data_IF_502929166715
#
_entry.id   IF_502929166715
#
_cell.length_a   1.000
_cell.length_b   1.000
_cell.length_c   1.000
_cell.angle_alpha   90.00
_cell.angle_beta   90.00
_cell.angle_gamma   90.00
#
_symmetry.space_group_name_H-M   'P 1'
#
loop_
_entity.id
_entity.type
_entity.pdbx_description
1 polymer ?
#
# COMPACT_ATOMS: atom_id res chain seq x y z
N UNK A 1 10.36 -1.41 -7.60
CA UNK A 1 9.95 -1.83 -6.32
C UNK A 1 8.81 -1.08 -6.05
N UNK A 2 7.42 -1.68 -5.94
CA UNK A 2 6.33 -1.21 -4.69
C UNK A 2 6.77 -1.97 -3.25
N UNK A 3 7.02 -0.98 -2.37
CA UNK A 3 7.23 -1.76 -0.83
C UNK A 3 5.35 -1.61 -0.43
N UNK A 4 5.04 -2.63 -0.20
CA UNK A 4 3.82 -3.12 0.49
C UNK A 4 3.75 -3.56 1.75
N UNK A 5 3.20 -2.72 2.65
CA UNK A 5 2.98 -2.87 3.82
C UNK A 5 1.98 -4.27 4.06
N UNK A 6 2.73 -5.30 4.70
CA UNK A 6 1.44 -6.14 5.48
C UNK A 6 1.03 -6.47 6.61
N UNK A 7 0.04 -7.13 7.00
CA UNK A 7 -0.30 -6.79 8.11
C UNK A 7 0.15 -7.53 9.29
N UNK A 8 0.42 -7.13 10.40
CA UNK A 8 1.85 -8.03 11.55
C UNK A 8 1.53 -9.18 11.53
N UNK A 9 0.13 -9.45 11.80
CA UNK A 9 -0.53 -11.04 11.07
C UNK A 9 0.80 -11.68 10.51
N UNK A 10 0.49 -11.27 9.63
CA UNK A 10 1.39 -11.93 8.19
C UNK A 10 3.10 -11.83 8.47
N UNK A 11 3.50 -11.09 8.82
CA UNK A 11 4.62 -11.37 9.20
C UNK A 11 4.66 -12.12 10.43
N UNK A 12 4.56 -12.23 11.51
CA UNK A 12 4.84 -12.96 12.44
C UNK A 12 4.06 -14.89 11.94
N UNK A 13 3.40 -14.73 11.00
CA UNK A 13 2.55 -16.36 10.77
C UNK A 13 4.32 -16.91 9.62
N UNK A 14 4.34 -15.76 8.59
CA UNK A 14 5.71 -15.92 8.09
C UNK A 14 6.88 -16.17 8.61
N UNK A 15 7.32 -15.61 9.93
CA UNK A 15 8.45 -15.76 11.11
C UNK A 15 8.42 -17.33 11.80
N UNK A 16 7.25 -17.88 11.88
CA UNK A 16 6.95 -18.45 12.46
C UNK A 16 6.94 -20.13 11.52
N UNK A 17 6.58 -19.73 10.54
CA UNK A 17 6.25 -20.80 9.84
C UNK A 17 7.80 -21.08 8.85
N UNK A 18 8.43 -20.43 8.82
CA UNK A 18 10.11 -19.87 8.32
C UNK A 18 11.11 -20.19 9.60
N UNK A 19 10.52 -20.69 10.52
CA UNK A 19 11.63 -20.19 12.50
C UNK A 19 12.81 -21.39 11.79
N UNK A 20 12.50 -22.74 11.31
CA UNK A 20 13.39 -23.82 11.89
C UNK A 20 14.48 -23.66 10.63
N UNK A 21 14.53 -22.73 9.70
CA UNK A 21 15.33 -22.60 8.53
C UNK A 21 16.27 -21.66 8.62
N UNK A 22 15.59 -20.28 8.96
CA UNK A 22 16.50 -19.47 9.69
C UNK A 22 17.24 -18.68 10.98
N UNK A 23 16.62 -19.34 11.95
CA UNK A 23 16.56 -19.66 13.38
C UNK A 23 17.37 -20.37 13.77
N UNK A 24 18.55 -21.41 13.68
CA UNK A 24 19.08 -22.48 13.94
C UNK A 24 19.11 -22.07 15.16
N UNK A 25 19.19 -23.09 16.55
CA UNK A 25 19.56 -23.46 17.66
C UNK A 25 19.19 -22.39 18.98
N UNK A 26 17.77 -21.74 17.88
CA UNK A 26 17.11 -20.66 19.30
C UNK A 26 15.91 -21.32 19.03
N UNK A 27 15.14 -21.25 20.92
CA UNK A 27 13.67 -21.44 20.66
C UNK A 27 12.58 -20.90 19.40
N UNK A 28 12.07 -21.75 19.37
CA UNK A 28 10.96 -21.93 18.04
C UNK A 28 10.04 -20.58 18.49
N UNK A 29 9.64 -20.10 17.77
CA UNK A 29 8.81 -18.80 17.49
C UNK A 29 7.76 -19.96 17.00
N UNK A 30 6.73 -19.79 18.13
CA UNK A 30 5.35 -20.43 17.95
C UNK A 30 4.41 -20.23 16.87
N UNK A 31 4.58 -18.99 17.19
CA UNK A 31 3.64 -18.06 15.61
C UNK A 31 1.68 -18.11 16.38
N UNK A 32 1.50 -18.27 18.34
CA UNK A 32 0.42 -18.02 17.86
C UNK A 32 -0.24 -16.56 18.13
N UNK A 33 -0.68 -16.27 16.88
CA UNK A 33 -1.55 -15.30 16.32
C UNK A 33 -2.99 -15.57 15.87
N UNK A 34 -3.62 -15.01 15.77
CA UNK A 34 -5.23 -15.02 15.21
C UNK A 34 -5.72 -13.53 15.18
N UNK A 35 -6.18 -13.36 14.01
CA UNK A 35 -6.48 -12.41 13.43
C UNK A 35 -7.89 -12.41 13.32
N UNK A 36 -8.84 -11.54 13.79
CA UNK A 36 -10.21 -11.27 14.04
C UNK A 36 -10.96 -9.95 12.36
N UNK A 37 -11.97 -9.74 12.58
CA UNK A 37 -11.92 -9.34 11.11
C UNK A 37 -13.62 -9.25 11.21
N UNK A 38 -14.32 -8.49 10.42
CA UNK A 38 -15.81 -7.74 10.71
C UNK A 38 -16.38 -9.40 10.15
N UNK A 39 -16.17 -10.74 10.05
CA UNK A 39 -16.92 -11.19 9.64
C UNK A 39 -16.44 -13.10 10.81
N UNK A 40 -15.84 -12.69 11.44
CA UNK A 40 -15.22 -13.53 12.64
C UNK A 40 -15.34 -13.13 13.82
N UNK A 41 -15.85 -14.32 14.73
CA UNK A 41 -16.25 -14.07 15.50
C UNK A 41 -14.63 -14.91 16.73
N UNK A 42 -14.38 -14.03 17.91
CA UNK A 42 -13.64 -14.55 18.99
C UNK A 42 -13.84 -16.03 19.42
N UNK A 43 -15.15 -16.70 19.22
CA UNK A 43 -15.72 -18.04 19.70
C UNK A 43 -15.32 -19.00 18.13
N UNK A 44 -15.25 -18.53 17.11
CA UNK A 44 -14.91 -19.45 15.37
C UNK A 44 -13.23 -19.13 16.18
N UNK A 45 -12.71 -18.09 16.49
CA UNK A 45 -11.40 -18.26 16.83
C UNK A 45 -10.65 -19.45 17.39
N UNK A 46 -11.31 -19.25 18.52
CA UNK A 46 -11.45 -20.12 19.67
C UNK A 46 -11.36 -21.68 19.71
N UNK A 47 -12.38 -21.80 18.51
CA UNK A 47 -12.28 -23.64 18.18
C UNK A 47 -11.02 -23.63 17.07
N UNK A 48 -10.20 -22.79 16.21
CA UNK A 48 -9.12 -22.94 15.40
C UNK A 48 -8.02 -22.62 16.34
N UNK A 49 -7.84 -22.15 17.72
CA UNK A 49 -6.64 -21.48 18.43
C UNK A 49 -7.50 -21.68 19.98
N UNK A 50 -7.36 -22.91 20.80
CA UNK A 50 -7.73 -23.60 21.68
C UNK A 50 -6.23 -22.51 22.82
N UNK A 51 -5.38 -22.10 22.38
CA UNK A 51 -5.01 -21.36 23.52
C UNK A 51 -5.45 -19.82 23.80
N UNK A 52 -6.03 -19.37 23.09
CA UNK A 52 -7.12 -17.97 23.21
C UNK A 52 -7.74 -18.47 24.78
N UNK A 53 -8.31 -19.80 24.75
CA UNK A 53 -8.92 -19.62 26.29
C UNK A 53 -8.13 -20.11 27.54
N UNK A 54 -7.03 -20.35 27.00
CA UNK A 54 -6.32 -20.85 28.54
C UNK A 54 -5.22 -19.53 28.78
N UNK A 55 -4.72 -18.86 27.75
CA UNK A 55 -3.30 -18.31 28.10
C UNK A 55 -4.18 -16.66 28.51
N UNK A 56 -3.44 -15.86 28.86
CA UNK A 56 -3.36 -14.62 29.09
C UNK A 56 -3.49 -14.01 27.78
N UNK A 57 -3.72 -12.67 27.25
CA UNK A 57 -4.32 -12.22 25.80
C UNK A 57 -3.44 -10.39 26.18
N UNK A 58 -2.86 -10.68 24.25
CA UNK A 58 -2.81 -9.19 24.09
C UNK A 58 -4.07 -8.99 22.97
N UNK A 59 -4.54 -7.60 22.60
CA UNK A 59 -5.47 -7.56 22.05
C UNK A 59 -5.10 -6.18 21.42
N UNK A 60 -4.54 -5.75 20.15
CA UNK A 60 -3.91 -4.87 19.29
C UNK A 60 -5.22 -4.67 17.69
N UNK A 61 -5.05 -3.74 17.48
CA UNK A 61 -5.65 -3.66 15.96
C UNK A 61 -4.03 -3.64 14.59
N UNK A 62 -4.40 -4.04 13.73
CA UNK A 62 -3.65 -4.86 12.97
C UNK A 62 -4.05 -3.85 11.20
N UNK A 63 -4.18 -2.60 11.35
CA UNK A 63 -4.15 -1.98 9.99
C UNK A 63 -3.20 -1.35 9.66
N UNK A 64 -1.83 -1.13 9.89
CA UNK A 64 -0.94 -0.51 9.04
C UNK A 64 -0.90 0.45 9.77
N UNK A 65 -1.36 0.95 11.09
CA UNK A 65 -0.39 1.92 11.65
C UNK A 65 0.05 2.18 13.00
N UNK A 66 1.22 2.60 13.41
CA UNK A 66 2.30 2.48 14.66
C UNK A 66 1.30 3.29 15.85
N UNK A 67 2.13 3.35 16.75
CA UNK A 67 1.96 4.27 18.33
C UNK A 67 0.66 3.73 19.11
N UNK A 68 0.19 2.60 18.56
CA UNK A 68 -1.21 1.82 19.48
C UNK A 68 -0.93 2.10 20.70
N UNK A 69 0.17 1.90 21.22
CA UNK A 69 -0.18 2.02 22.94
C UNK A 69 -0.51 3.97 23.26
N UNK A 70 -0.02 4.69 22.33
CA UNK A 70 0.13 6.03 22.72
C UNK A 70 -1.53 6.06 22.53
N UNK A 71 -2.08 5.57 21.38
CA UNK A 71 -3.80 5.95 21.52
C UNK A 71 -4.87 4.71 22.11
N UNK A 72 -4.30 4.50 23.35
CA UNK A 72 -4.71 3.56 23.86
C UNK A 72 -5.64 2.47 23.36
N UNK A 73 -5.00 1.36 22.43
CA UNK A 73 -5.30 0.57 21.23
C UNK A 73 -4.47 -0.71 21.60
N UNK A 74 -4.19 -0.88 23.20
CA UNK A 74 -3.66 -1.79 23.35
C UNK A 74 -4.18 -2.50 24.43
N UNK A 75 -5.00 -3.51 24.63
CA UNK A 75 -5.27 -4.28 25.79
C UNK A 75 -4.48 -5.44 26.28
N UNK A 76 -3.72 -5.41 27.50
CA UNK A 76 -2.39 -6.37 28.15
C UNK A 76 -3.37 -7.16 28.40
N UNK A 77 -2.30 -8.10 29.18
CA UNK A 77 -2.46 -9.12 29.94
C UNK A 77 -4.59 -9.44 30.60
N UNK A 78 -5.12 -9.43 29.41
CA UNK A 78 -6.43 -10.11 29.26
C UNK A 78 -6.60 -11.67 29.04
N UNK A 79 -7.62 -11.58 29.62
CA UNK A 79 -8.68 -13.01 29.85
C UNK A 79 -9.47 -13.12 28.33
N UNK A 80 -9.63 -13.96 27.81
CA UNK A 80 -10.60 -14.21 26.82
C UNK A 80 -11.98 -13.64 26.36
N UNK A 81 -12.69 -13.73 27.56
CA UNK A 81 -13.84 -12.98 27.77
C UNK A 81 -13.50 -11.34 28.12
N UNK A 82 -12.89 -10.05 28.67
CA UNK A 82 -12.00 -9.48 28.34
C UNK A 82 -11.66 -8.88 27.01
N UNK A 83 -10.91 -9.90 26.42
CA UNK A 83 -10.49 -9.87 24.80
C UNK A 83 -12.24 -9.27 23.86
N UNK A 84 -12.83 -10.74 24.22
CA UNK A 84 -13.75 -10.65 23.35
C UNK A 84 -14.59 -9.35 23.58
N UNK A 85 -14.58 -8.71 24.97
CA UNK A 85 -15.54 -7.61 24.85
C UNK A 85 -15.18 -6.53 24.62
N UNK A 86 -13.61 -6.22 24.57
CA UNK A 86 -12.53 -4.59 24.33
C UNK A 86 -12.81 -4.97 22.48
N UNK A 87 -12.93 -5.78 21.87
CA UNK A 87 -12.92 -5.85 20.72
C UNK A 87 -14.15 -5.79 20.07
N UNK A 88 -15.81 -5.64 20.26
CA UNK A 88 -17.17 -6.01 20.07
C UNK A 88 -16.86 -4.55 20.42
N UNK A 89 -16.17 -3.80 21.39
CA UNK A 89 -16.58 -2.36 21.64
C UNK A 89 -16.01 -1.32 20.55
N UNK A 90 -15.45 -2.13 20.08
CA UNK A 90 -14.45 -0.90 19.09
C UNK A 90 -14.29 -1.29 17.88
N UNK A 91 -15.10 -2.82 17.14
CA UNK A 91 -15.21 -3.16 15.91
C UNK A 91 -16.07 -2.26 15.37
N UNK A 92 -15.87 -1.66 13.91
CA UNK A 92 -16.15 -1.17 13.17
C UNK A 92 -16.24 0.51 13.63
N UNK A 93 -15.73 0.59 14.76
CA UNK A 93 -16.22 1.89 15.43
C UNK A 93 -15.01 2.96 14.45
N UNK A 94 -15.04 4.51 14.06
CA UNK A 94 -14.47 5.05 13.90
C UNK A 94 -13.07 5.66 14.68
N UNK A 95 -11.84 5.90 14.20
CA UNK A 95 -10.34 6.63 15.36
C UNK A 95 -10.16 7.71 14.21
N UNK A 96 -9.14 8.45 14.63
CA UNK A 96 -8.86 8.86 14.33
C UNK A 96 -6.95 8.92 14.71
N UNK A 97 -6.03 8.45 13.87
CA UNK A 97 -4.89 8.89 14.05
C UNK A 97 -4.09 9.71 13.28
N UNK A 98 -3.61 10.90 14.17
CA UNK A 98 -2.76 12.06 13.26
C UNK A 98 -3.99 12.78 12.72
N UNK A 99 -3.73 12.72 11.19
CA UNK A 99 -5.22 13.66 10.49
C UNK A 99 -5.65 12.58 9.66
N UNK A 100 -6.00 11.44 10.53
CA UNK A 100 -6.26 10.00 9.42
C UNK A 100 -7.72 9.72 10.27
N UNK A 101 -8.56 9.57 9.40
CA UNK A 101 -9.76 9.11 10.49
C UNK A 101 -10.08 7.72 9.12
N UNK A 102 -10.24 6.97 10.21
CA UNK A 102 -11.10 5.51 9.45
C UNK A 102 -11.58 4.22 10.60
N UNK A 103 -11.74 3.26 10.68
CA UNK A 103 -12.96 2.23 11.07
C UNK A 103 -11.94 0.98 11.62
N UNK A 104 -12.13 0.96 13.28
CA UNK A 104 -11.37 -0.43 13.09
C UNK A 104 -12.31 -1.58 12.73
N UNK A 105 -11.82 -2.64 11.93
CA UNK A 105 -12.15 -3.49 11.36
C UNK A 105 -11.28 -4.99 11.68
N UNK A 106 -9.79 -4.23 11.70
CA UNK A 106 -8.84 -5.88 11.89
C UNK A 106 -8.32 -6.04 13.12
N UNK A 107 -8.05 -6.61 14.48
CA UNK A 107 -7.29 -7.10 15.52
C UNK A 107 -6.60 -8.32 15.26
N UNK A 108 -5.31 -8.35 16.13
CA UNK A 108 -4.80 -8.94 16.28
C UNK A 108 -4.64 -9.67 17.69
N UNK A 109 -4.77 -10.65 18.29
CA UNK A 109 -4.90 -11.13 19.77
C UNK A 109 -3.31 -12.48 19.47
N UNK A 110 -3.03 -11.98 20.31
CA UNK A 110 -1.50 -12.86 20.82
C UNK A 110 -1.25 -13.24 22.34
N UNK A 111 -0.85 -14.48 22.66
CA UNK A 111 -0.68 -14.68 24.42
C UNK A 111 0.60 -13.46 24.57
N UNK A 112 0.03 -13.12 25.94
CA UNK A 112 0.86 -11.88 26.54
C UNK A 112 2.01 -13.03 27.33
N UNK A 113 3.07 -12.02 27.05
CA UNK A 113 4.23 -12.63 27.60
C UNK A 113 4.85 -11.51 28.72
N UNK A 114 5.05 -12.60 29.85
CA UNK A 114 5.40 -11.74 31.17
C UNK A 114 7.15 -11.44 30.82
N UNK A 115 7.53 -10.18 31.14
CA UNK A 115 8.88 -10.34 30.78
C UNK A 115 9.49 -8.97 31.51
N UNK A 116 10.62 -8.80 31.86
CA UNK A 116 11.07 -7.52 31.97
C UNK A 116 11.57 -6.69 31.04
N UNK A 117 11.36 -5.42 31.07
CA UNK A 117 11.14 -4.03 30.63
C UNK A 117 12.89 -4.08 29.21
N UNK A 118 13.75 -4.26 30.49
CA UNK A 118 14.84 -4.98 30.12
C UNK A 118 15.77 -5.58 29.02
N UNK A 119 14.67 -6.38 29.01
CA UNK A 119 14.36 -7.40 27.99
C UNK A 119 13.55 -7.49 26.86
N UNK A 120 13.23 -6.05 26.46
CA UNK A 120 12.73 -5.45 25.09
C UNK A 120 13.95 -4.54 24.43
N UNK A 121 14.40 -5.57 23.14
CA UNK A 121 14.97 -4.94 22.22
C UNK A 121 14.34 -4.53 20.97
N UNK A 122 15.19 -3.57 20.56
CA UNK A 122 14.97 -3.00 18.78
C UNK A 122 15.62 -3.79 17.78
N UNK A 123 14.98 -3.84 16.87
CA UNK A 123 15.96 -4.46 15.69
C UNK A 123 15.16 -3.82 14.29
N UNK A 124 15.49 -3.10 13.57
CA UNK A 124 14.94 -2.87 12.02
C UNK A 124 15.73 -3.23 11.00
N UNK A 125 15.61 -3.86 9.75
CA UNK A 125 16.22 -3.90 8.74
C UNK A 125 15.66 -2.95 7.53
N UNK A 126 16.21 -2.36 6.70
CA UNK A 126 16.39 -1.38 5.68
C UNK A 126 16.92 -1.20 4.49
N UNK A 127 16.64 -1.11 3.19
CA UNK A 127 16.57 -1.41 2.28
C UNK A 127 17.03 0.24 1.51
N UNK A 128 18.56 0.15 1.06
CA UNK A 128 19.02 1.16 0.89
C UNK A 128 19.91 1.10 -0.72
N UNK A 129 20.36 2.18 -1.29
CA UNK A 129 20.75 2.02 -2.79
C UNK A 129 22.26 0.81 -2.58
N UNK A 130 23.04 0.85 -1.26
CA UNK A 130 23.96 -0.06 -0.96
C UNK A 130 24.10 -0.83 -0.50
N UNK A 131 22.99 -1.77 -0.41
CA UNK A 131 22.51 -3.01 0.48
C UNK A 131 21.30 -2.97 1.19
N UNK A 132 21.51 -3.68 2.45
CA UNK A 132 20.41 -3.27 3.80
C UNK A 132 21.20 -3.00 5.00
N UNK A 133 20.47 -2.36 5.67
CA UNK A 133 21.09 -1.84 7.07
C UNK A 133 20.39 -2.23 8.05
N UNK A 134 20.90 -3.24 8.87
CA UNK A 134 20.03 -3.42 10.18
C UNK A 134 20.75 -2.14 11.46
N UNK A 135 19.53 -2.53 11.71
CA UNK A 135 19.65 -1.29 13.20
C UNK A 135 19.43 -2.01 14.49
N UNK A 136 19.82 -1.68 15.46
CA UNK A 136 19.61 -2.29 16.86
C UNK A 136 19.60 -1.90 18.18
N UNK A 137 19.26 -1.70 18.84
CA UNK A 137 19.48 -1.89 19.92
C UNK A 137 18.61 -2.78 21.36
N UNK A 138 19.82 -2.33 22.31
CA UNK A 138 18.85 -3.08 23.44
C UNK A 138 17.93 -2.68 24.81
N UNK A 139 17.39 -1.44 23.53
CA UNK A 139 16.85 -0.60 24.69
C UNK A 139 15.36 -0.28 23.78
N UNK A 140 14.37 -1.40 23.65
CA UNK A 140 13.43 -1.21 22.74
C UNK A 140 12.01 -0.61 23.18
N UNK A 141 11.21 -0.82 22.73
CA UNK A 141 10.09 -0.59 23.46
C UNK A 141 8.75 0.90 23.04
N UNK A 142 8.22 1.55 23.06
CA UNK A 142 7.22 2.43 23.01
C UNK A 142 8.28 4.15 23.18
N UNK A 143 9.16 3.81 23.41
CA UNK A 143 9.78 5.10 23.84
C UNK A 143 11.47 4.86 23.07
N UNK A 144 11.98 4.17 22.10
CA UNK A 144 12.61 3.76 21.78
C UNK A 144 13.29 5.20 20.51
N UNK A 145 12.06 6.08 19.95
CA UNK A 145 12.33 7.63 19.49
C UNK A 145 13.25 8.42 20.48
N UNK A 146 13.03 8.03 22.20
CA UNK A 146 14.06 8.74 22.93
C UNK A 146 15.34 8.85 23.25
N UNK A 147 15.74 6.99 22.56
CA UNK A 147 17.12 6.33 23.09
C UNK A 147 17.41 5.94 21.49
N UNK A 148 18.00 7.16 20.68
CA UNK A 148 17.99 6.71 19.04
C UNK A 148 19.41 6.81 19.27
N UNK A 149 20.13 7.26 20.01
CA UNK A 149 21.99 7.71 19.88
C UNK A 149 22.08 6.16 20.23
N UNK A 150 20.99 5.06 21.09
CA UNK A 150 22.01 3.77 21.47
C UNK A 150 21.77 2.95 20.25
N UNK A 151 21.35 3.37 19.10
CA UNK A 151 20.61 2.50 17.69
C UNK A 151 22.04 2.36 17.39
N UNK A 152 22.50 1.06 17.25
CA UNK A 152 23.68 0.95 16.32
C UNK A 152 23.19 0.14 14.99
N UNK A 153 24.21 0.76 13.86
CA UNK A 153 23.69 0.60 12.13
C UNK A 153 24.96 -0.50 11.32
N UNK A 154 24.30 -1.47 11.36
CA UNK A 154 25.32 -2.15 10.51
C UNK A 154 24.94 -2.65 9.12
N UNK A 155 25.68 -2.09 8.10
CA UNK A 155 25.79 -1.85 6.78
C UNK A 155 26.19 -3.33 6.19
N UNK A 156 25.12 -4.09 5.52
CA UNK A 156 25.43 -5.20 4.74
C UNK A 156 25.31 -4.79 3.05
N UNK A 157 26.35 -4.68 2.52
CA UNK A 157 26.50 -4.40 1.22
C UNK A 157 26.05 -5.34 0.33
N UNK A 158 25.37 -4.80 -0.88
CA UNK A 158 24.82 -5.80 -1.87
C UNK A 158 26.08 -6.51 -2.80
N UNK A 159 25.22 -7.67 -2.88
CA UNK A 159 26.37 -8.79 -3.32
C UNK A 159 26.94 -9.41 -1.72
N UNK A 160 27.00 -8.94 -0.48
CA UNK A 160 27.69 -9.43 0.25
C UNK A 160 27.15 -10.61 1.06
N UNK A 161 27.69 -11.82 1.63
CA UNK A 161 27.06 -12.29 2.64
C UNK A 161 27.01 -11.99 4.02
N UNK A 162 25.89 -11.59 5.02
CA UNK A 162 26.02 -11.52 6.44
C UNK A 162 26.55 -12.24 6.78
N UNK A 163 27.20 -13.68 6.59
CA UNK A 163 28.27 -14.20 7.17
C UNK A 163 29.53 -13.64 7.51
N UNK A 164 29.57 -12.95 6.41
CA UNK A 164 31.38 -12.37 6.23
C UNK A 164 30.90 -10.75 7.28
N UNK A 165 29.94 -10.87 7.58
CA UNK A 165 29.85 -9.40 8.65
C UNK A 165 30.22 -9.71 9.86
N UNK A 166 31.37 -8.99 10.44
CA UNK A 166 30.92 -9.08 12.25
C UNK A 166 30.42 -8.55 13.34
N UNK A 167 28.68 -8.82 13.38
CA UNK A 167 28.14 -8.59 13.92
C UNK A 167 28.15 -8.19 15.31
N UNK A 168 28.89 -9.44 15.49
CA UNK A 168 29.15 -9.55 17.27
C UNK A 168 29.78 -8.02 17.94
N UNK A 169 31.59 -7.55 16.97
CA UNK A 169 31.66 -6.49 17.32
C UNK A 169 30.90 -5.41 17.30
N UNK A 170 29.74 -5.29 16.35
CA UNK A 170 29.29 -3.67 16.38
C UNK A 170 28.09 -3.87 17.16
N UNK A 171 27.41 -4.83 17.93
CA UNK A 171 26.65 -4.70 18.51
C UNK A 171 26.72 -3.69 19.86
N UNK A 172 25.70 -3.21 20.83
CA UNK A 172 25.91 -2.17 21.66
C UNK A 172 26.66 -3.08 22.63
N UNK A 173 27.65 -1.88 23.30
CA UNK A 173 28.77 -2.66 24.31
C UNK A 173 28.67 -3.23 25.59
N UNK A 174 27.27 -2.80 25.99
CA UNK A 174 26.45 -3.08 27.54
C UNK A 174 25.71 -4.41 27.53
N UNK A 175 25.20 -4.93 26.16
CA UNK A 175 24.75 -6.39 26.08
C UNK A 175 25.89 -7.15 26.53
N UNK A 176 25.18 -8.09 27.43
CA UNK A 176 26.02 -9.38 28.38
C UNK A 176 26.22 -9.86 26.87
N UNK A 177 27.60 -10.78 27.53
CA UNK A 177 28.47 -11.44 26.94
C UNK A 177 27.44 -12.68 26.14
N UNK A 178 27.56 -13.64 26.71
CA UNK A 178 25.79 -14.98 26.21
C UNK A 178 25.36 -14.57 25.81
N UNK A 179 24.23 -13.20 25.84
CA UNK A 179 23.34 -12.59 24.74
C UNK A 179 23.43 -11.85 23.36
N UNK A 180 25.01 -11.47 23.69
CA UNK A 180 25.74 -11.13 21.95
C UNK A 180 26.05 -12.17 21.17
N UNK A 181 26.26 -13.26 21.84
CA UNK A 181 26.23 -14.76 20.79
C UNK A 181 24.70 -15.03 20.11
N UNK A 182 23.62 -15.19 21.05
CA UNK A 182 21.95 -15.32 20.68
C UNK A 182 21.69 -13.92 19.91
N UNK A 183 21.84 -13.59 20.24
CA UNK A 183 21.28 -11.92 19.59
C UNK A 183 21.96 -11.75 18.00
N UNK A 184 23.70 -12.34 18.10
CA UNK A 184 24.33 -12.55 16.79
C UNK A 184 23.48 -13.46 15.71
N UNK A 185 23.27 -14.38 16.14
CA UNK A 185 22.69 -15.65 15.56
C UNK A 185 21.14 -15.48 15.16
N UNK A 186 20.20 -14.58 15.92
CA UNK A 186 19.37 -14.05 15.47
C UNK A 186 19.61 -13.14 14.42
N UNK A 187 19.95 -12.03 14.73
CA UNK A 187 20.15 -11.12 13.74
C UNK A 187 20.65 -11.43 12.19
N UNK A 188 21.68 -12.72 12.02
CA UNK A 188 22.08 -13.49 10.76
C UNK A 188 20.98 -14.21 10.30
N UNK A 189 20.37 -14.90 11.00
CA UNK A 189 19.19 -15.29 10.52
C UNK A 189 17.92 -14.82 10.14
N UNK A 190 17.80 -13.50 11.28
CA UNK A 190 16.66 -12.94 10.46
C UNK A 190 16.71 -11.81 8.94
N UNK A 191 18.35 -11.72 9.07
CA UNK A 191 18.61 -10.92 7.72
C UNK A 191 18.45 -11.84 6.55
N UNK A 192 18.76 -12.99 6.88
CA UNK A 192 18.77 -14.29 6.20
C UNK A 192 17.21 -14.13 4.91
N UNK A 193 16.20 -14.18 6.54
CA UNK A 193 14.86 -14.48 6.04
C UNK A 193 14.22 -13.45 5.60
N UNK A 194 14.98 -12.05 6.03
CA UNK A 194 14.27 -10.38 5.13
C UNK A 194 14.47 -10.61 3.84
N UNK A 195 16.08 -10.90 3.21
CA UNK A 195 16.60 -11.04 2.26
C UNK A 195 15.58 -12.22 0.92
N UNK A 196 15.63 -13.27 1.50
CA UNK A 196 14.94 -14.58 1.31
C UNK A 196 13.41 -14.69 0.84
N UNK A 197 13.15 -14.07 1.27
CA UNK A 197 11.10 -13.75 1.29
C UNK A 197 11.31 -12.23 0.97
N UNK A 198 11.91 -11.70 0.56
CA UNK A 198 11.54 -10.32 -0.60
C UNK A 198 11.16 -9.46 0.28
N UNK A 199 11.32 -8.79 1.38
CA UNK A 199 11.52 -8.27 2.11
C UNK A 199 11.81 -6.62 2.18
N UNK A 200 11.47 -5.41 2.14
CA UNK A 200 11.69 -4.33 1.66
C UNK A 200 12.17 -3.10 2.88
N UNK A 201 11.39 -3.75 4.40
CA UNK A 201 11.38 -3.07 5.47
C UNK A 201 10.85 -4.09 6.08
N UNK A 202 11.57 -4.55 7.35
CA UNK A 202 11.19 -5.10 8.45
C UNK A 202 11.48 -4.30 10.25
N UNK A 203 10.72 -4.53 10.80
CA UNK A 203 10.78 -3.61 12.14
C UNK A 203 10.34 -4.79 12.95
N UNK A 204 10.99 -5.01 13.97
CA UNK A 204 10.55 -5.58 15.26
C UNK A 204 10.58 -4.90 16.53
N UNK A 205 9.47 -4.03 17.33
CA UNK A 205 10.03 -3.34 18.18
C UNK A 205 8.93 -3.13 19.39
N UNK A 206 9.09 -3.58 20.38
CA UNK A 206 9.90 -4.76 20.83
C UNK A 206 9.99 -6.07 20.02
N UNK A 207 11.10 -6.68 20.30
CA UNK A 207 11.40 -7.91 20.29
C UNK A 207 11.89 -8.10 21.81
N UNK A 208 11.37 -9.15 22.41
CA UNK A 208 11.44 -10.23 23.84
C UNK A 208 12.04 -11.02 23.76
N UNK A 209 13.68 -10.63 24.26
CA UNK A 209 14.04 -11.98 25.08
C UNK A 209 14.05 -13.12 25.59
N UNK A 210 13.62 -14.49 25.38
CA UNK A 210 13.56 -15.49 26.40
C UNK A 210 15.15 -16.20 26.42
N UNK A 211 14.84 -16.96 27.74
CA UNK A 211 15.74 -17.87 27.99
C UNK A 211 16.99 -18.64 26.51
N UNK A 212 16.19 -19.14 25.60
CA UNK A 212 16.54 -19.51 24.46
C UNK A 212 16.37 -19.22 22.86
N UNK A 213 15.45 -17.88 23.31
CA UNK A 213 15.31 -17.15 22.10
C UNK A 213 14.68 -15.91 21.47
N UNK A 214 13.51 -15.67 20.82
CA UNK A 214 12.84 -14.04 20.98
C UNK A 214 11.47 -14.01 20.56
N UNK A 215 11.15 -13.31 21.20
CA UNK A 215 9.14 -13.17 21.04
C UNK A 215 9.40 -11.84 19.95
N UNK A 216 8.86 -11.79 18.89
CA UNK A 216 8.26 -10.76 18.11
C UNK A 216 7.00 -9.78 18.52
N UNK A 217 7.36 -9.07 19.42
CA UNK A 217 5.77 -8.35 20.72
C UNK A 217 5.36 -7.56 19.49
N UNK A 218 5.98 -7.00 18.72
CA UNK A 218 5.16 -5.71 17.55
C UNK A 218 6.29 -6.27 16.54
N UNK A 219 5.24 -6.29 15.63
CA UNK A 219 6.03 -5.89 13.87
C UNK A 219 5.50 -5.54 12.69
N UNK A 220 6.36 -4.27 11.90
CA UNK A 220 5.96 -3.95 10.93
C UNK A 220 6.91 -4.23 9.40
N UNK A 221 6.24 -5.08 8.86
CA UNK A 221 6.61 -5.04 7.56
C UNK A 221 6.33 -4.79 6.46
N UNK A 222 6.98 -4.57 5.00
CA UNK A 222 7.18 -4.57 3.58
C UNK A 222 7.46 -5.10 2.77
N UNK A 223 7.02 -5.87 2.18
CA UNK A 223 7.64 -6.98 1.01
C UNK A 223 7.77 -5.79 -0.16
N UNK A 224 8.62 -6.54 -1.39
CA UNK A 224 8.40 -5.98 -2.86
C UNK A 224 7.89 -7.05 -3.69
N UNK A 225 6.51 -6.42 -3.81
CA UNK A 225 5.16 -6.73 -3.98
C UNK A 225 5.67 -7.60 -5.79
N UNK A 226 6.60 -6.96 -6.28
CA UNK A 226 7.39 -7.21 -7.74
C UNK A 226 8.25 -8.63 -7.77
N UNK A 227 8.73 -8.80 -6.57
CA UNK A 227 8.82 -10.20 -5.87
C UNK A 227 8.26 -11.29 -6.31
N UNK A 228 6.96 -11.20 -6.72
CA UNK A 228 5.83 -12.61 -6.25
C UNK A 228 6.31 -13.57 -6.82
N UNK A 229 7.10 -13.00 -8.25
CA UNK A 229 6.59 -14.37 -9.26
C UNK A 229 8.14 -15.07 -8.58
N UNK A 230 9.08 -14.58 -7.87
CA UNK A 230 10.14 -15.31 -7.62
C UNK A 230 9.54 -15.93 -5.35
N UNK A 231 9.14 -15.14 -4.82
CA UNK A 231 8.60 -15.03 -4.07
C UNK A 231 7.31 -15.76 -3.13
N UNK A 232 6.48 -15.74 -4.08
CA UNK A 232 4.90 -16.31 -3.97
C UNK A 232 4.83 -17.62 -3.46
N UNK A 233 5.70 -18.33 -3.79
CA UNK A 233 5.77 -19.53 -2.82
C UNK A 233 5.80 -20.00 -1.33
N UNK A 234 7.00 -18.89 -1.37
CA UNK A 234 6.64 -18.88 0.00
C UNK A 234 6.52 -17.78 0.59
N UNK A 235 5.42 -17.22 0.29
CA UNK A 235 4.51 -15.75 0.55
C UNK A 235 3.24 -16.88 0.98
N UNK A 236 2.88 -17.33 -0.26
CA UNK A 236 1.00 -18.29 -0.29
C UNK A 236 0.32 -16.65 -0.61
N UNK A 237 -0.82 -17.08 -0.22
CA UNK A 237 -1.96 -16.42 -0.39
C UNK A 237 -1.78 -14.85 0.51
N UNK A 238 -0.84 -14.17 0.71
CA UNK A 238 -0.57 -13.29 0.91
C UNK A 238 -1.34 -11.37 0.96
N UNK A 239 -2.22 -10.69 1.61
CA UNK A 239 -2.79 -9.95 1.26
C UNK A 239 -2.17 -8.45 1.80
N UNK A 240 -1.99 -7.12 0.76
CA UNK A 240 -1.30 -6.52 0.82
C UNK A 240 -2.37 -5.36 1.18
N UNK A 241 -2.77 -5.21 2.39
CA UNK A 241 -4.01 -4.07 2.85
C UNK A 241 -3.59 -2.73 2.30
N UNK A 242 -4.92 -1.85 2.36
CA UNK A 242 -4.37 -0.66 1.89
C UNK A 242 -3.70 0.07 3.60
N UNK A 243 -3.06 1.55 3.40
CA UNK A 243 -2.95 2.25 4.26
C UNK A 243 -4.19 2.39 5.47
N UNK A 244 -3.78 2.37 6.83
CA UNK A 244 -4.73 3.34 7.54
C UNK A 244 -5.46 4.50 7.04
N UNK A 245 -6.50 4.61 6.69
CA UNK A 245 -7.54 6.08 6.28
C UNK A 245 -8.23 5.42 5.06
N UNK A 246 -8.41 4.42 4.12
CA UNK A 246 -7.84 3.83 2.81
C UNK A 246 -8.43 3.06 2.99
N UNK A 247 -10.29 2.66 2.30
CA UNK A 247 -10.79 1.40 1.65
C UNK A 247 -10.80 1.38 0.50
N UNK A 248 -10.20 0.47 0.06
CA UNK A 248 -10.42 0.28 -1.73
C UNK A 248 -11.60 0.41 -2.09
N UNK A 249 -12.31 0.80 -3.12
CA UNK A 249 -13.43 0.99 -3.54
C UNK A 249 -13.73 -0.31 -4.49
N UNK A 250 -14.76 -0.80 -4.77
CA UNK A 250 -15.05 -1.98 -5.60
C UNK A 250 -14.26 -1.79 -6.95
N UNK A 251 -14.18 -0.42 -7.69
CA UNK A 251 -13.61 0.17 -8.88
C UNK A 251 -11.94 0.16 -8.83
N UNK A 252 -11.40 0.74 -7.55
CA UNK A 252 -9.89 0.47 -6.99
C UNK A 252 -9.58 -0.86 -7.36
N UNK A 253 -10.00 -1.86 -6.32
CA UNK A 253 -10.21 -3.15 -6.85
C UNK A 253 -10.24 -3.78 -8.18
N UNK A 254 -11.17 -3.73 -8.66
CA UNK A 254 -10.96 -4.02 -10.30
C UNK A 254 -10.23 -3.54 -11.18
N UNK A 255 -9.50 -2.48 -10.82
CA UNK A 255 -8.40 -1.66 -11.40
C UNK A 255 -6.69 -2.26 -11.35
N UNK A 256 -6.64 -2.58 -9.63
CA UNK A 256 -6.18 -3.65 -9.49
C UNK A 256 -6.11 -4.81 -9.75
N UNK A 257 -6.76 -5.33 -9.74
CA UNK A 257 -6.65 -7.03 -10.46
C UNK A 257 -6.44 -6.94 -11.74
N UNK A 258 -6.94 -5.94 -12.27
CA UNK A 258 -6.46 -5.99 -14.41
C UNK A 258 -5.09 -5.62 -14.26
N UNK A 259 -4.56 -4.66 -13.38
CA UNK A 259 -2.86 -4.34 -13.58
C UNK A 259 -2.26 -5.61 -12.91
N UNK A 260 -2.59 -6.17 -12.06
CA UNK A 260 -1.89 -7.39 -11.51
C UNK A 260 -2.15 -8.98 -12.89
N UNK A 261 -2.53 -8.33 -13.15
CA UNK A 261 -2.44 -9.84 -14.62
C UNK A 261 -2.42 -8.99 -16.26
N UNK A 262 -1.91 -7.59 -15.93
CA UNK A 262 -1.34 -7.28 -17.68
C UNK A 262 0.21 -6.63 -17.12
N UNK A 263 0.94 -7.10 -18.27
CA UNK A 263 2.40 -6.54 -18.40
C UNK A 263 2.20 -4.67 -18.67
N UNK A 264 0.76 -4.03 -19.08
CA UNK A 264 0.72 -2.53 -18.65
C UNK A 264 0.68 -2.20 -17.22
N UNK A 265 0.78 -1.03 -16.92
CA UNK A 265 0.22 -0.92 -15.40
C UNK A 265 -0.72 0.57 -15.84
N UNK A 266 -1.93 -0.34 -14.74
CA UNK A 266 -3.07 0.46 -14.53
C UNK A 266 -3.15 0.61 -13.04
N UNK A 267 -3.50 2.11 -12.67
CA UNK A 267 -4.08 2.91 -11.58
C UNK A 267 -4.71 3.72 -11.40
N UNK A 268 -5.14 3.40 -10.46
CA UNK A 268 -6.68 4.61 -10.23
C UNK A 268 -6.85 4.54 -8.70
N UNK A 269 -6.95 5.92 -8.51
CA UNK A 269 -7.09 6.45 -6.66
C UNK A 269 -8.28 7.03 -6.72
N UNK A 270 -9.36 6.83 -6.34
CA UNK A 270 -10.64 7.92 -6.28
C UNK A 270 -10.33 9.16 -4.87
N UNK A 271 -9.71 9.94 -5.00
CA UNK A 271 -9.95 11.19 -4.36
C UNK A 271 -11.06 11.47 -3.65
N UNK A 272 -12.31 12.15 -4.18
CA UNK A 272 -12.89 12.54 -4.42
C UNK A 272 -13.56 12.52 -5.34
N UNK A 273 -14.85 11.35 -4.80
CA UNK A 273 -15.97 10.56 -5.79
C UNK A 273 -17.20 11.76 -6.58
N UNK A 274 -17.31 13.05 -5.79
CA UNK A 274 -17.99 14.25 -6.03
C UNK A 274 -17.09 14.93 -6.42
N UNK A 275 -16.12 15.49 -7.05
CA UNK A 275 -15.18 15.76 -7.89
C UNK A 275 -15.48 16.14 -9.20
N UNK A 276 -15.49 17.14 -9.78
CA UNK A 276 -15.89 17.57 -11.36
C UNK A 276 -14.94 17.64 -12.40
N UNK A 277 -13.74 17.08 -11.67
CA UNK A 277 -12.04 17.50 -12.57
C UNK A 277 -11.70 16.09 -12.49
N UNK A 278 -11.87 15.24 -13.99
CA UNK A 278 -11.22 13.34 -13.96
C UNK A 278 -10.56 13.67 -15.23
N UNK A 279 -9.77 12.74 -14.87
CA UNK A 279 -8.30 12.35 -15.58
C UNK A 279 -8.11 10.78 -16.10
N UNK A 280 -7.99 10.81 -17.07
CA UNK A 280 -7.25 9.44 -17.67
C UNK A 280 -6.17 9.83 -18.71
N UNK A 281 -4.91 9.85 -17.99
CA UNK A 281 -3.78 10.16 -17.90
C UNK A 281 -2.96 8.97 -18.60
N UNK A 282 -2.12 9.23 -19.71
CA UNK A 282 -1.57 7.99 -19.70
C UNK A 282 0.32 8.22 -19.61
N UNK A 283 0.53 7.30 -18.59
CA UNK A 283 2.11 7.62 -18.14
C UNK A 283 2.19 8.14 -16.82
N UNK A 284 2.81 7.19 -16.39
CA UNK A 284 3.22 7.58 -14.48
C UNK A 284 3.55 9.21 -14.14
N UNK A 285 4.69 8.90 -15.37
CA UNK A 285 5.34 10.71 -14.60
C UNK A 285 4.33 12.24 -15.35
N UNK A 286 3.73 11.14 -16.74
CA UNK A 286 2.46 12.35 -17.24
C UNK A 286 1.37 12.70 -16.01
N UNK A 287 0.87 11.53 -15.53
CA UNK A 287 -0.31 11.61 -14.48
C UNK A 287 -0.21 12.52 -13.82
N UNK A 288 1.08 12.45 -13.33
CA UNK A 288 1.87 13.86 -11.75
C UNK A 288 1.67 15.09 -12.00
N UNK A 289 2.33 15.26 -13.49
CA UNK A 289 2.21 16.98 -14.00
C UNK A 289 1.08 17.17 -14.24
N UNK A 290 0.17 16.44 -14.71
CA UNK A 290 -1.24 16.93 -14.89
C UNK A 290 -1.87 17.43 -13.77
N UNK A 291 -1.89 16.13 -12.51
CA UNK A 291 -2.21 16.43 -11.46
C UNK A 291 -1.79 17.88 -10.36
N UNK A 292 -0.12 18.33 -10.76
CA UNK A 292 0.20 19.27 -10.30
C UNK A 292 -0.13 20.53 -10.85
N UNK A 293 -0.55 20.67 -12.17
CA UNK A 293 -1.27 21.55 -12.86
C UNK A 293 -2.18 21.93 -12.71
N UNK A 294 -3.48 20.88 -12.11
CA UNK A 294 -4.41 20.83 -11.57
C UNK A 294 -4.57 21.62 -10.12
N UNK A 295 -3.47 21.25 -9.52
CA UNK A 295 -3.17 22.10 -8.06
C UNK A 295 -2.81 23.20 -8.20
N UNK A 296 -1.92 23.78 -9.11
CA UNK A 296 -1.75 24.73 -8.89
C UNK A 296 -2.74 25.75 -9.62
N UNK A 297 -3.42 25.25 -10.41
CA UNK A 297 -4.47 25.97 -10.91
C UNK A 297 -5.53 26.26 -9.87
N UNK A 298 -5.80 26.01 -8.43
CA UNK A 298 -6.54 25.98 -7.21
C UNK A 298 -7.50 25.02 -7.24
N UNK A 299 -7.73 24.18 -8.52
CA UNK A 299 -8.58 23.34 -8.28
C UNK A 299 -8.05 21.62 -7.68
N UNK A 300 -7.59 21.46 -6.55
CA UNK A 300 -7.06 20.96 -5.74
C UNK A 300 -8.72 19.77 -5.36
N UNK A 301 -9.28 20.61 -4.65
CA UNK A 301 -10.82 20.00 -3.93
C UNK A 301 -11.79 19.50 -4.94
N UNK A 302 -11.12 19.96 -6.61
CA UNK A 302 -12.09 19.43 -7.55
C UNK A 302 -11.92 18.44 -8.74
N UNK A 303 -10.45 18.15 -8.06
CA UNK A 303 -9.88 16.48 -8.37
C UNK A 303 -10.35 15.17 -8.04
N UNK A 304 -11.28 14.56 -9.01
CA UNK A 304 -12.02 13.29 -8.57
C UNK A 304 -10.84 11.92 -8.42
N UNK A 305 -9.84 12.19 -9.17
CA UNK A 305 -9.42 10.70 -9.25
C UNK A 305 -7.43 11.28 -9.68
N UNK A 306 -6.51 10.29 -9.28
CA UNK A 306 -5.54 10.19 -9.68
C UNK A 306 -5.24 8.74 -9.95
N UNK A 307 -4.54 8.38 -11.47
CA UNK A 307 -4.31 7.05 -11.70
C UNK A 307 -3.85 7.21 -13.01
N UNK A 308 -3.13 6.74 -13.75
CA UNK A 308 -2.67 6.40 -15.42
C UNK A 308 -2.42 5.01 -15.46
N UNK A 309 -2.92 4.91 -16.81
CA UNK A 309 -2.20 3.65 -18.01
C UNK A 309 -1.16 3.84 -18.98
N UNK A 310 -0.19 2.74 -18.59
CA UNK A 310 0.98 2.91 -19.37
C UNK A 310 1.66 1.66 -19.69
N UNK A 311 2.98 1.46 -20.37
CA UNK A 311 3.44 0.16 -20.64
C UNK A 311 2.35 -0.42 -21.88
N UNK A 312 1.80 -0.26 -22.96
CA UNK A 312 1.15 -0.26 -23.65
C UNK A 312 0.24 -1.20 -23.77
N UNK A 313 -1.09 -0.89 -23.05
CA UNK A 313 -2.47 -1.70 -22.95
C UNK A 313 -3.02 -2.07 -23.99
N UNK A 314 -3.75 -2.99 -24.06
CA UNK A 314 -4.53 -3.30 -25.37
C UNK A 314 -5.70 -2.45 -25.35
N UNK A 315 -6.42 -2.42 -25.99
CA UNK A 315 -7.87 -1.82 -26.31
C UNK A 315 -8.48 -2.46 -25.49
N UNK A 316 -8.63 -3.09 -24.75
CA UNK A 316 -9.94 -4.45 -24.05
C UNK A 316 -9.79 -3.44 -22.70
N UNK A 317 -8.12 -3.63 -22.17
CA UNK A 317 -7.62 -2.90 -21.16
C UNK A 317 -7.98 -1.44 -21.05
N UNK A 318 -7.47 -0.78 -22.12
CA UNK A 318 -8.08 0.66 -22.01
C UNK A 318 -9.29 0.80 -22.13
N UNK A 319 -10.19 0.09 -22.72
CA UNK A 319 -11.50 0.35 -22.47
C UNK A 319 -12.14 -0.32 -21.24
N UNK A 320 -11.84 -0.90 -20.52
CA UNK A 320 -12.00 -1.08 -19.02
C UNK A 320 -12.04 -0.50 -18.32
N UNK A 321 -10.46 0.50 -18.51
CA UNK A 321 -10.52 1.58 -17.37
C UNK A 321 -10.90 2.85 -17.51
N UNK A 322 -11.46 3.50 -19.09
CA UNK A 322 -12.00 4.25 -19.68
C UNK A 322 -13.50 3.69 -19.05
N UNK A 323 -13.94 3.31 -19.03
CA UNK A 323 -15.28 2.43 -19.01
C UNK A 323 -15.45 2.69 -17.13
N UNK A 324 -14.93 1.85 -16.32
CA UNK A 324 -14.35 2.18 -15.02
C UNK A 324 -14.63 4.00 -14.40
N UNK A 325 -14.17 5.06 -15.00
CA UNK A 325 -13.85 6.15 -14.68
C UNK A 325 -15.07 7.10 -15.52
N UNK A 326 -15.14 6.47 -16.25
CA UNK A 326 -16.70 7.32 -16.97
C UNK A 326 -18.17 6.93 -16.23
N UNK A 327 -17.88 5.59 -15.96
CA UNK A 327 -19.50 5.51 -14.42
C UNK A 327 -19.34 5.59 -13.39
N UNK A 328 -18.05 6.04 -12.43
CA UNK A 328 -17.64 6.47 -11.56
C UNK A 328 -18.00 8.20 -11.77
N UNK A 329 -17.68 8.84 -12.85
CA UNK A 329 -17.43 10.11 -13.19
C UNK A 329 -19.09 10.75 -13.46
N UNK A 330 -20.07 9.99 -13.92
CA UNK A 330 -21.40 9.65 -14.22
C UNK A 330 -23.03 9.68 -12.91
N UNK A 331 -21.97 8.90 -11.80
CA UNK A 331 -23.04 8.74 -10.52
C UNK A 331 -23.78 10.10 -10.03
N UNK A 332 -23.02 10.91 -10.27
CA UNK A 332 -23.65 12.28 -9.15
C UNK A 332 -23.67 13.51 -10.45
N UNK A 333 -24.55 14.48 -10.40
CA UNK A 333 -24.67 15.19 -11.25
C UNK A 333 -23.70 16.79 -10.27
N UNK A 334 -22.73 17.78 -10.85
CA UNK A 334 -22.27 18.93 -9.94
C UNK A 334 -23.22 20.12 -11.22
N UNK A 335 -23.75 21.21 -10.72
CA UNK A 335 -24.11 21.77 -11.34
C UNK A 335 -23.24 22.88 -12.13
N UNK A 336 -21.87 22.78 -11.89
CA UNK A 336 -21.32 23.83 -12.98
C UNK A 336 -20.85 22.46 -14.59
N UNK A 337 -21.33 21.80 -14.47
CA UNK A 337 -20.84 19.98 -15.29
C UNK A 337 -19.59 19.50 -14.66
N UNK A 338 -19.05 18.13 -15.49
CA UNK A 338 -17.54 17.53 -15.16
C UNK A 338 -17.00 18.00 -16.46
N UNK A 339 -15.36 17.94 -16.39
CA UNK A 339 -14.74 17.32 -17.23
C UNK A 339 -13.53 16.69 -17.11
N UNK A 340 -13.52 16.15 -18.25
CA UNK A 340 -12.66 14.53 -18.10
C UNK A 340 -11.52 15.19 -19.48
N UNK A 341 -10.29 15.14 -18.55
CA UNK A 341 -9.08 15.25 -19.49
C UNK A 341 -8.49 14.05 -19.67
N UNK A 342 -8.49 14.06 -20.97
CA UNK A 342 -7.65 12.91 -21.92
C UNK A 342 -6.30 12.80 -22.18
N UNK A 343 -5.06 12.56 -21.03
CA UNK A 343 -3.86 13.55 -21.46
C UNK A 343 -3.03 12.46 -21.42
N UNK A 344 -1.53 13.36 -21.63
CA UNK A 344 -0.21 12.55 -21.58
C UNK A 344 1.08 12.85 -22.23
N UNK A 345 2.30 12.10 -21.78
CA UNK A 345 3.29 12.80 -22.48
C UNK A 345 3.09 12.37 -24.09
N UNK A 346 4.51 12.03 -25.02
CA UNK A 346 4.39 11.70 -26.11
C UNK A 346 4.89 10.63 -25.90
N UNK A 347 4.14 9.64 -25.64
CA UNK A 347 4.41 7.69 -26.01
C UNK A 347 5.96 7.64 -26.91
N UNK A 348 6.67 6.26 -26.22
CA UNK A 348 7.85 5.73 -26.69
C UNK A 348 7.53 4.48 -27.66
N UNK A 349 6.23 3.98 -27.31
CA UNK A 349 6.23 2.54 -27.87
C UNK A 349 3.98 1.87 -27.87
N UNK A 350 3.88 2.97 -26.72
CA UNK A 350 2.70 2.81 -26.78
C UNK A 350 1.90 2.99 -28.21
N UNK A 351 0.72 2.19 -28.45
CA UNK A 351 0.21 2.48 -29.49
C UNK A 351 -1.01 3.27 -29.18
N UNK A 352 -1.02 4.76 -29.80
CA UNK A 352 -2.27 5.44 -29.48
C UNK A 352 -3.18 5.12 -30.18
N UNK A 353 -3.61 4.61 -31.54
CA UNK A 353 -4.64 4.52 -31.92
C UNK A 353 -5.48 3.36 -31.03
N UNK A 354 -4.91 2.22 -30.98
CA UNK A 354 -5.07 1.30 -30.17
C UNK A 354 -5.83 1.41 -28.67
N UNK A 355 -5.35 1.90 -27.93
CA UNK A 355 -5.45 2.59 -26.94
C UNK A 355 -6.75 3.65 -26.88
N UNK A 356 -6.58 4.63 -27.82
CA UNK A 356 -7.70 6.00 -27.97
C UNK A 356 -8.91 5.24 -28.30
N UNK A 357 -9.00 3.39 -28.99
CA UNK A 357 -10.21 3.01 -30.06
C UNK A 357 -10.86 2.36 -28.40
N UNK A 358 -9.82 1.45 -27.67
CA UNK A 358 -10.60 1.76 -26.19
C UNK A 358 -11.24 2.57 -25.45
N UNK A 359 -10.84 4.09 -25.19
CA UNK A 359 -10.96 4.83 -25.34
C UNK A 359 -12.33 5.44 -25.22
N UNK A 360 -12.67 5.59 -26.77
CA UNK A 360 -13.80 5.78 -27.97
C UNK A 360 -15.09 5.04 -27.98
N UNK A 361 -14.94 3.82 -27.16
CA UNK A 361 -15.77 2.72 -27.13
C UNK A 361 -16.46 3.03 -25.65
N UNK A 362 -15.65 3.17 -24.65
CA UNK A 362 -16.44 3.67 -23.48
C UNK A 362 -17.20 5.01 -23.71
N UNK A 363 -16.82 5.45 -23.88
CA UNK A 363 -17.30 7.30 -24.64
C UNK A 363 -19.00 6.75 -24.87
N UNK A 364 -18.54 6.49 -26.37
CA UNK A 364 -19.84 5.66 -26.97
C UNK A 364 -21.10 5.03 -26.18
N UNK A 365 -20.55 4.21 -25.26
CA UNK A 365 -21.35 3.24 -24.39
C UNK A 365 -21.92 4.38 -23.34
N UNK A 366 -21.31 5.20 -22.87
CA UNK A 366 -21.79 6.20 -21.59
C UNK A 366 -22.41 7.48 -22.36
N UNK A 367 -22.39 7.67 -24.32
CA UNK A 367 -23.11 9.09 -24.72
C UNK A 367 -23.38 9.38 -23.66
N UNK A 368 -25.52 8.84 -23.26
CA UNK A 368 -26.32 9.83 -22.53
C UNK A 368 -25.91 10.18 -21.40
N UNK A 369 -25.17 9.20 -20.35
CA UNK A 369 -25.12 9.54 -19.48
C UNK A 369 -24.10 11.34 -19.08
N UNK A 370 -22.76 10.95 -20.17
CA UNK A 370 -22.06 12.17 -20.65
C UNK A 370 -22.62 12.94 -20.71
N UNK A 371 -23.82 13.01 -21.66
CA UNK A 371 -24.32 14.44 -21.86
C UNK A 371 -25.76 15.09 -20.91
N UNK A 372 -25.98 14.20 -19.62
CA UNK A 372 -26.78 14.17 -18.89
C UNK A 372 -26.56 15.11 -17.61
N UNK A 373 -24.61 14.51 -17.42
CA UNK A 373 -23.96 15.16 -16.39
C UNK A 373 -22.97 16.57 -16.64
N UNK A 374 -23.40 16.98 -17.92
CA UNK A 374 -22.37 18.18 -18.84
C UNK A 374 -21.18 18.12 -19.13
N UNK A 375 -20.66 16.61 -19.50
CA UNK A 375 -19.05 16.73 -19.12
C UNK A 375 -18.78 17.17 -20.55
N UNK A 376 -17.49 17.82 -20.64
CA UNK A 376 -16.56 18.62 -21.49
C UNK A 376 -15.57 17.55 -21.36
N UNK A 377 -14.74 17.44 -22.30
CA UNK A 377 -13.55 16.69 -22.76
C UNK A 377 -12.82 17.33 -23.29
N UNK A 378 -11.36 16.76 -23.15
CA UNK A 378 -10.06 17.82 -23.64
C UNK A 378 -8.78 16.88 -23.66
N UNK A 379 -8.61 16.09 -25.15
CA UNK A 379 -7.79 15.63 -25.42
C UNK A 379 -6.18 16.37 -25.83
N UNK A 380 -5.03 15.53 -25.46
CA UNK A 380 -3.87 15.77 -25.71
C UNK A 380 -3.30 14.54 -25.67
N UNK A 381 -2.53 13.93 -26.45
CA UNK A 381 -1.56 12.70 -26.85
C UNK A 381 -0.79 13.25 -28.07
N UNK A 382 0.48 12.17 -27.81
CA UNK A 382 0.90 12.28 -28.82
C UNK A 382 1.84 10.18 -28.86
N UNK A 383 2.73 9.97 -29.76
CA UNK A 383 3.41 8.58 -29.74
C UNK A 383 3.13 7.72 -31.12
N UNK A 384 3.38 6.40 -30.82
CA UNK A 384 3.08 5.59 -32.20
C UNK A 384 1.36 5.89 -32.98
N UNK A 385 1.50 6.06 -33.59
CA UNK A 385 -0.12 6.15 -34.12
C UNK A 385 -0.94 7.23 -33.91
N UNK A 386 -0.77 8.30 -33.28
CA UNK A 386 -1.29 9.03 -32.67
C UNK A 386 -2.42 10.09 -33.67
N UNK A 387 -1.99 10.17 -34.62
CA UNK A 387 -2.72 10.91 -35.79
C UNK A 387 -3.61 9.91 -35.91
N UNK A 388 -4.14 8.99 -36.40
CA UNK A 388 -5.16 8.13 -36.15
C UNK A 388 -5.90 8.16 -35.40
N UNK A 389 -5.48 8.17 -34.04
CA UNK A 389 -5.93 8.50 -32.78
C UNK A 389 -6.34 9.57 -32.47
N UNK A 390 -6.50 10.36 -32.95
CA UNK A 390 -6.56 11.82 -32.69
C UNK A 390 -7.61 12.01 -33.97
N UNK A 391 -7.60 11.41 -34.63
CA UNK A 391 -8.70 11.60 -35.95
C UNK A 391 -10.00 11.23 -34.95
N UNK A 392 -9.89 9.59 -35.24
CA UNK A 392 -11.05 8.83 -34.66
C UNK A 392 -11.58 9.87 -33.73
N UNK A 393 -11.12 10.04 -32.36
CA UNK A 393 -11.53 11.24 -31.49
C UNK A 393 -11.97 12.41 -31.67
N UNK A 394 -11.56 12.79 -32.81
CA UNK A 394 -12.06 14.20 -33.40
C UNK A 394 -13.82 14.07 -34.11
N UNK A 395 -13.55 12.71 -35.08
CA UNK A 395 -14.63 12.26 -35.38
C UNK A 395 -15.52 11.81 -34.33
N UNK A 396 -15.74 11.33 -33.48
CA UNK A 396 -16.34 11.13 -32.06
C UNK A 396 -17.09 12.57 -31.28
N UNK A 397 -16.33 13.77 -31.30
CA UNK A 397 -16.38 14.90 -31.01
C UNK A 397 -17.82 15.34 -32.37
N UNK A 398 -17.61 14.79 -32.99
CA UNK A 398 -18.67 15.44 -34.33
C UNK A 398 -20.27 14.58 -34.33
N UNK A 399 -19.93 13.49 -33.46
CA UNK A 399 -21.51 12.52 -33.55
C UNK A 399 -21.70 12.53 -31.35
N UNK A 400 -21.11 12.28 -31.05
CA UNK A 400 -21.52 12.09 -29.55
C UNK A 400 -22.07 13.11 -28.87
N UNK A 401 -22.63 14.59 -28.92
CA UNK A 401 -23.30 15.31 -28.60
C UNK A 401 -22.49 15.63 -27.15
N UNK A 402 -21.29 15.52 -27.15
CA UNK A 402 -20.98 15.60 -25.85
C UNK A 402 -19.24 16.68 -26.60
N UNK A 403 -19.00 17.80 -25.93
CA UNK A 403 -17.65 18.59 -26.04
C UNK A 403 -16.49 18.26 -26.27
N UNK A 404 -16.02 17.82 -26.80
CA UNK A 404 -15.09 17.15 -27.45
C UNK A 404 -13.58 18.68 -28.09
N UNK A 405 -12.84 18.73 -27.17
CA UNK A 405 -11.61 19.65 -27.76
C UNK A 405 -10.28 18.77 -28.19
N UNK A 406 -9.58 18.47 -29.34
CA UNK A 406 -8.66 17.61 -29.54
C UNK A 406 -7.27 18.25 -29.93
N UNK A 407 -6.31 17.95 -29.50
CA UNK A 407 -4.91 18.59 -29.54
C UNK A 407 -3.80 17.51 -29.25
N UNK A 408 -2.59 17.45 -30.52
CA UNK A 408 -1.68 16.86 -30.56
C UNK A 408 -0.33 17.22 -30.12
N UNK A 409 1.06 16.40 -30.45
CA UNK A 409 2.17 17.00 -29.67
C UNK A 409 2.84 18.41 -30.25
N UNK A 410 2.10 19.06 -31.02
CA UNK A 410 2.01 20.76 -31.43
C UNK A 410 1.86 21.60 -30.47
N UNK A 411 0.89 21.05 -28.75
CA UNK A 411 0.01 21.65 -28.07
C UNK A 411 1.13 21.07 -26.72
N UNK A 412 1.46 22.08 -25.83
CA UNK A 412 1.91 21.93 -24.81
C UNK A 412 1.42 20.81 -23.82
N UNK A 413 1.96 20.16 -23.00
CA UNK A 413 1.26 18.58 -22.79
C UNK A 413 -0.04 19.38 -22.01
N UNK A 414 0.13 20.13 -20.87
CA UNK A 414 -0.63 20.58 -19.84
C UNK A 414 -1.08 21.48 -20.21
N UNK A 415 -1.53 22.62 -21.48
CA UNK A 415 -2.51 23.23 -21.88
C UNK A 415 -3.31 22.93 -21.95
N UNK A 416 -4.05 21.64 -22.03
CA UNK A 416 -5.46 21.75 -22.23
C UNK A 416 -6.13 21.51 -20.99
N UNK A 417 -5.67 21.57 -19.28
CA UNK A 417 -5.82 21.66 -17.94
C UNK A 417 -6.65 23.04 -17.70
N UNK A 418 -6.18 24.04 -17.89
CA UNK A 418 -6.12 25.70 -18.14
C UNK A 418 -7.84 25.66 -19.06
N UNK A 419 -7.73 24.97 -20.19
CA UNK A 419 -8.35 25.28 -21.27
C UNK A 419 -9.83 24.76 -20.83
N UNK A 420 -9.43 23.78 -20.19
CA UNK A 420 -10.51 23.13 -19.14
C UNK A 420 -11.41 24.02 -18.03
N UNK A 421 -10.22 24.41 -17.37
CA UNK A 421 -10.80 24.83 -15.66
C UNK A 421 -11.09 26.15 -15.49
N UNK A 422 -10.23 27.14 -16.70
CA UNK A 422 -10.22 28.58 -16.34
C UNK A 422 -10.73 29.31 -17.65
N UNK A 423 -11.33 28.58 -18.70
CA UNK A 423 -12.55 29.03 -19.40
C UNK A 423 -13.81 29.15 -18.84
N UNK A 424 -13.51 30.28 -17.87
CA UNK A 424 -14.83 30.94 -17.77
C UNK A 424 -15.88 30.79 -19.04
N UNK A 425 -17.26 31.10 -18.74
CA UNK A 425 -17.94 31.04 -19.53
C UNK A 425 -18.02 32.10 -19.81
N UNK A 426 -17.27 32.25 -21.33
CA UNK A 426 -17.44 33.90 -21.83
C UNK A 426 -18.84 33.94 -22.52
N UNK A 427 -20.07 34.31 -21.31
CA UNK A 427 -20.99 34.08 -21.36
C UNK A 427 -21.42 35.90 -22.21
#
# INVERSE_FOLDING_TARGET
MAQRGIREYHGKKMMAKYWPEYFKDLEKYKGKVALIDPKTTMDDLAKQNPWLKKEKLVVKPDQLFGKRGKHNLILLNATFEQARNWIKDRMNKEITIGKVTDKLSHFLVEPFVPHDKNKEYYIAITSNRKGDAIHFSAHGGVDIEEVWDTVVTIQVPTLSSIEDIEIKEKLPKDLPGEEKDMVTRFIKGLFKFYSDLGYAYLEINPVVVTKGGFIPVDTVARLDDTAQFVCGKKWGDIEFPAPFGRSLTEEEKFITDMDEKSGASLKLTVLNPKGRVWTIVAGGGASVVYTDTIFDLGFKDELANYGEYSGNPSTDETYQYAKTIIDLMTREKDPRGKILIIGGGIANFTDVAKTFTGIINALKEYKQKLIDNNVKIYVRRGGPNYQEGLKNMKELGKTLGVPIKVFGPEAHMTSIVPMGLTEKARA
#
